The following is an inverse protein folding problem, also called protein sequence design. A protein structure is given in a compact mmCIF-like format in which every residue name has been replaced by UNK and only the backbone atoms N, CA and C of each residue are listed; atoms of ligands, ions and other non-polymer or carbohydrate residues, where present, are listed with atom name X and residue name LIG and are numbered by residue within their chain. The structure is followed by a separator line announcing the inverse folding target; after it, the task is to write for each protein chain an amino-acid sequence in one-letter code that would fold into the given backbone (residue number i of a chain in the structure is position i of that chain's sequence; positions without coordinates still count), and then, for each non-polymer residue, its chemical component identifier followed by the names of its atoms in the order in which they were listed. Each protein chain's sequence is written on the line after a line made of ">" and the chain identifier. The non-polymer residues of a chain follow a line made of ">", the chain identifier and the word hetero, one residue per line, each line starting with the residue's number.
data_IF_892464603832
#
_entry.id   IF_892464603832
#
_cell.length_a   1.000
_cell.length_b   1.000
_cell.length_c   1.000
_cell.angle_alpha   90.00
_cell.angle_beta   90.00
_cell.angle_gamma   90.00
#
_symmetry.space_group_name_H-M   'P 1'
#
loop_
_entity.id
_entity.type
_entity.pdbx_description
1 polymer ?
#
# COMPACT_ATOMS: atom_id res chain seq x y z
N UNK A 1 -6.03 -8.05 26.64
CA UNK A 1 -5.29 -7.93 25.75
C UNK A 1 -6.42 -7.83 23.92
N UNK A 2 -7.22 -8.94 24.19
CA UNK A 2 -8.32 -9.37 23.56
C UNK A 2 -9.65 -7.52 22.97
N UNK A 3 -9.65 -6.94 24.35
CA UNK A 3 -10.28 -6.02 24.28
C UNK A 3 -9.69 -5.06 23.95
N UNK A 4 -8.35 -4.70 23.60
CA UNK A 4 -7.77 -3.60 23.26
C UNK A 4 -7.79 -3.50 21.55
N UNK A 5 -7.62 -4.66 20.97
CA UNK A 5 -7.80 -4.97 19.68
C UNK A 5 -8.81 -4.82 18.94
N UNK A 6 -9.84 -4.38 19.58
CA UNK A 6 -11.26 -4.51 18.96
C UNK A 6 -11.16 -3.06 19.05
N UNK A 7 -10.69 -2.31 19.44
CA UNK A 7 -10.74 -0.87 19.08
C UNK A 7 -9.98 -0.13 17.45
N UNK A 8 -9.90 -0.95 17.07
CA UNK A 8 -8.91 -0.97 15.65
C UNK A 8 -9.52 -1.41 14.51
N UNK A 9 -10.77 -2.58 15.21
CA UNK A 9 -11.23 -3.33 14.11
C UNK A 9 -12.65 -2.33 13.55
N UNK A 10 -12.19 -2.01 12.33
CA UNK A 10 -13.74 -0.83 12.50
C UNK A 10 -14.95 -2.11 11.49
N UNK A 11 -15.91 -2.55 12.66
CA UNK A 11 -16.58 -3.22 12.59
C UNK A 11 -18.12 -2.70 11.70
N UNK A 12 -17.90 -1.46 11.48
CA UNK A 12 -18.86 -0.71 10.80
C UNK A 12 -18.12 -0.79 9.49
N UNK A 13 -16.87 -0.47 8.90
CA UNK A 13 -16.55 -0.25 7.65
C UNK A 13 -16.14 -1.58 6.95
N UNK A 14 -16.14 -2.53 7.97
CA UNK A 14 -16.09 -3.90 7.75
C UNK A 14 -17.31 -4.44 7.33
N UNK A 15 -18.92 -4.04 7.63
CA UNK A 15 -19.71 -4.46 7.05
C UNK A 15 -20.02 -3.99 5.68
N UNK A 16 -19.43 -2.78 5.24
CA UNK A 16 -19.65 -2.08 4.18
C UNK A 16 -19.07 -2.66 3.27
N UNK A 17 -17.79 -2.87 3.39
CA UNK A 17 -16.82 -3.71 2.29
C UNK A 17 -17.30 -5.03 2.88
N UNK A 18 -18.24 -5.84 1.46
CA UNK A 18 -18.80 -7.35 1.68
C UNK A 18 -18.02 -7.70 0.72
N UNK A 19 -17.71 -8.87 0.88
CA UNK A 19 -17.15 -9.98 0.07
C UNK A 19 -17.55 -10.31 -0.85
N UNK A 20 -16.95 -9.90 -1.93
CA UNK A 20 -18.04 -10.21 -3.49
C UNK A 20 -17.40 -11.80 -3.88
N UNK A 21 -18.22 -12.31 -5.08
CA UNK A 21 -18.48 -13.68 -5.52
C UNK A 21 -16.70 -13.69 -6.03
N UNK A 22 -16.01 -12.88 -6.46
CA UNK A 22 -14.82 -12.09 -7.20
C UNK A 22 -13.91 -12.48 -5.89
N UNK A 23 -14.22 -12.47 -4.78
CA UNK A 23 -13.10 -12.28 -3.07
C UNK A 23 -12.73 -14.11 -2.98
N UNK A 24 -14.07 -14.39 -3.43
CA UNK A 24 -14.16 -16.01 -3.04
C UNK A 24 -13.24 -16.60 -4.52
N UNK A 25 -13.42 -16.38 -5.56
CA UNK A 25 -12.83 -16.91 -6.51
C UNK A 25 -10.94 -16.73 -6.50
N UNK A 26 -10.98 -15.85 -5.77
CA UNK A 26 -9.58 -15.68 -5.48
C UNK A 26 -8.91 -15.41 -3.75
N UNK A 27 -9.56 -16.13 -3.09
CA UNK A 27 -8.64 -17.19 -2.19
C UNK A 27 -8.86 -18.87 -2.43
N UNK A 28 -9.78 -19.04 -3.64
CA UNK A 28 -9.82 -20.27 -4.46
C UNK A 28 -8.41 -20.76 -5.54
N UNK A 29 -7.96 -19.32 -5.56
CA UNK A 29 -6.72 -19.55 -6.48
C UNK A 29 -5.63 -19.23 -5.78
N UNK A 30 -5.76 -18.93 -4.24
CA UNK A 30 -4.64 -18.52 -3.15
C UNK A 30 -4.11 -17.06 -3.32
N UNK A 31 -4.80 -16.33 -3.74
CA UNK A 31 -4.55 -14.69 -3.85
C UNK A 31 -5.17 -14.08 -2.40
N UNK A 32 -4.27 -13.09 -2.06
CA UNK A 32 -5.03 -12.13 -1.18
C UNK A 32 -4.36 -10.73 -1.59
N UNK A 33 -5.22 -9.83 -1.62
CA UNK A 33 -4.71 -8.61 -2.09
C UNK A 33 -5.09 -7.80 -0.66
N UNK A 34 -4.43 -6.88 -0.25
CA UNK A 34 -4.43 -6.33 0.46
C UNK A 34 -4.25 -4.58 0.12
N UNK A 35 -5.04 -3.72 0.71
CA UNK A 35 -4.81 -1.96 0.29
C UNK A 35 -4.19 -1.63 1.34
N UNK A 36 -2.93 -1.12 1.33
CA UNK A 36 -2.58 -0.14 1.90
C UNK A 36 -2.45 1.23 1.91
N UNK A 37 -2.51 2.35 2.80
CA UNK A 37 -3.56 3.55 2.49
C UNK A 37 -1.92 4.20 3.52
N UNK A 38 -1.55 5.25 3.34
CA UNK A 38 -1.09 6.29 4.25
C UNK A 38 -1.86 7.26 4.40
N UNK A 39 -2.20 8.06 5.04
CA UNK A 39 -3.08 8.74 5.23
C UNK A 39 -2.32 10.64 5.47
N UNK A 40 -2.62 11.08 4.82
CA UNK A 40 -1.86 12.79 5.04
C UNK A 40 -2.59 13.45 6.21
N UNK A 41 -2.09 13.13 7.26
CA UNK A 41 -3.01 13.78 8.60
C UNK A 41 -2.40 13.01 10.25
N UNK A 42 -2.88 13.43 11.11
CA UNK A 42 -2.23 13.09 12.04
C UNK A 42 -3.44 11.64 12.62
N UNK A 43 -4.29 11.84 11.83
CA UNK A 43 -5.41 10.30 11.99
C UNK A 43 -6.02 9.79 10.82
N UNK A 44 -6.44 9.29 11.07
CA UNK A 44 -6.80 8.04 9.74
C UNK A 44 -8.36 8.08 9.45
N UNK A 45 -9.49 9.33 9.99
CA UNK A 45 -10.49 9.67 9.69
C UNK A 45 -10.62 10.23 8.16
N UNK A 46 -11.54 10.20 7.75
CA UNK A 46 -12.13 11.02 6.63
C UNK A 46 -11.84 12.45 6.59
N UNK A 47 -11.56 13.02 4.98
CA UNK A 47 -11.10 14.42 5.43
C UNK A 47 -9.72 14.69 4.99
N UNK A 48 -8.93 13.55 5.47
CA UNK A 48 -7.52 13.64 4.98
C UNK A 48 -7.30 12.75 4.08
N UNK A 49 -6.51 13.08 3.40
CA UNK A 49 -6.30 12.10 1.74
C UNK A 49 -5.40 11.17 1.65
N UNK A 50 -5.40 10.21 0.93
CA UNK A 50 -4.89 9.41 0.81
C UNK A 50 -3.66 9.47 0.00
N UNK A 51 -2.48 9.43 0.40
CA UNK A 51 -1.20 10.11 -0.12
C UNK A 51 -0.33 8.86 -0.71
N UNK A 52 -0.54 7.89 -0.19
CA UNK A 52 0.44 6.91 -0.54
C UNK A 52 -0.75 5.71 -0.39
N UNK A 53 -0.75 5.33 -1.36
CA UNK A 53 -1.64 3.73 -1.60
C UNK A 53 -1.08 2.79 -2.41
N UNK A 54 -0.96 1.20 -2.04
CA UNK A 54 -0.58 0.38 -2.44
C UNK A 54 -1.46 -0.83 -2.51
N UNK A 55 -1.28 -1.97 -3.36
CA UNK A 55 -1.99 -2.90 -2.91
C UNK A 55 -0.86 -3.98 -3.08
N UNK A 56 -0.52 -4.80 -1.82
CA UNK A 56 0.01 -6.02 -1.56
C UNK A 56 -0.79 -6.81 -2.09
N UNK A 57 -0.12 -7.86 -2.99
CA UNK A 57 -0.46 -9.27 -3.41
C UNK A 57 0.04 -10.48 -2.91
N UNK A 58 -0.63 -10.99 -2.03
CA UNK A 58 0.33 -12.49 -1.57
C UNK A 58 -0.07 -13.39 -2.65
N UNK A 59 0.50 -14.04 -2.88
CA UNK A 59 0.39 -15.45 -3.88
C UNK A 59 0.94 -16.69 -3.25
N UNK A 60 -0.27 -17.39 -2.68
CA UNK A 60 0.19 -18.30 -1.69
C UNK A 60 0.79 -19.82 -2.96
N UNK A 61 0.15 -20.00 -3.91
CA UNK A 61 0.30 -20.92 -4.94
C UNK A 61 1.84 -20.56 -5.50
N UNK A 62 2.09 -19.36 -5.73
CA UNK A 62 3.58 -19.36 -6.72
C UNK A 62 4.70 -18.72 -5.74
N UNK A 63 4.61 -18.53 -3.93
CA UNK A 63 5.48 -18.41 -3.11
C UNK A 63 5.77 -16.95 -3.38
N UNK A 64 4.77 -16.09 -3.85
CA UNK A 64 5.47 -14.68 -4.18
C UNK A 64 4.65 -13.28 -3.70
N UNK A 65 5.15 -12.24 -3.47
CA UNK A 65 4.69 -10.96 -3.18
C UNK A 65 4.77 -9.62 -3.68
N UNK A 66 4.33 -9.62 -4.56
CA UNK A 66 3.98 -8.46 -5.49
C UNK A 66 3.02 -6.86 -4.63
N UNK A 67 4.03 -5.82 -5.28
CA UNK A 67 2.96 -4.40 -4.67
C UNK A 67 2.95 -3.83 -6.12
N UNK A 68 1.72 -3.29 -5.96
CA UNK A 68 1.01 -2.10 -6.96
C UNK A 68 1.34 -0.87 -6.24
N UNK A 69 1.66 -0.20 -6.66
CA UNK A 69 1.93 1.49 -6.34
C UNK A 69 0.17 2.13 -7.12
N UNK A 70 -0.78 2.88 -6.47
CA UNK A 70 -2.07 3.42 -7.34
C UNK A 70 -1.35 4.95 -7.01
N UNK A 71 -1.22 5.60 -8.12
CA UNK A 71 -1.01 6.88 -8.60
C UNK A 71 -2.31 7.51 -7.57
N UNK A 72 -2.03 8.60 -6.31
CA UNK A 72 -2.93 9.46 -6.24
C UNK A 72 -3.62 10.25 -7.00
N UNK A 73 -2.99 10.93 -8.24
CA UNK A 73 -3.72 11.39 -9.04
C UNK A 73 -4.37 11.21 -9.85
N UNK A 74 -4.41 9.82 -10.35
CA UNK A 74 -5.11 8.77 -11.17
C UNK A 74 -6.64 9.46 -11.22
N UNK A 75 -7.12 10.02 -12.57
CA UNK A 75 -9.01 10.02 -12.53
C UNK A 75 -9.04 9.59 -12.86
N UNK A 76 -10.46 9.19 -12.27
CA UNK A 76 -11.52 7.96 -11.85
C UNK A 76 -12.92 8.35 -11.56
N UNK A 77 -13.77 7.53 -11.78
CA UNK A 77 -15.23 7.57 -11.23
C UNK A 77 -14.82 7.17 -10.05
N UNK A 78 -15.80 8.48 -9.08
CA UNK A 78 -15.81 7.97 -7.65
C UNK A 78 -17.08 7.99 -7.09
N UNK A 79 -18.06 7.04 -6.59
CA UNK A 79 -19.73 6.71 -6.64
C UNK A 79 -20.13 7.61 -5.93
N UNK A 80 -20.95 8.75 -6.28
CA UNK A 80 -21.79 9.62 -6.02
C UNK A 80 -21.04 11.66 -5.97
N UNK A 81 -19.64 11.28 -6.64
CA UNK A 81 -18.73 12.38 -6.53
C UNK A 81 -18.66 12.71 -7.71
N UNK A 82 -18.49 11.91 -8.60
CA UNK A 82 -18.40 11.88 -10.36
C UNK A 82 -16.57 11.45 -10.37
N UNK A 83 -16.07 12.53 -11.38
CA UNK A 83 -14.59 12.10 -12.05
C UNK A 83 -14.18 12.72 -11.18
N UNK A 84 -12.93 12.37 -10.79
CA UNK A 84 -12.48 12.76 -9.83
C UNK A 84 -10.65 12.20 -9.22
N UNK A 85 -9.97 12.87 -8.63
CA UNK A 85 -8.51 12.06 -8.23
C UNK A 85 -8.52 10.88 -7.47
N UNK A 86 -8.07 9.58 -7.51
CA UNK A 86 -8.36 8.50 -6.39
C UNK A 86 -8.15 8.81 -5.09
N UNK A 87 -7.22 10.11 -4.52
CA UNK A 87 -7.04 10.20 -3.73
C UNK A 87 -7.89 11.09 -2.93
N UNK A 88 -9.26 11.14 -3.74
CA UNK A 88 -10.83 11.93 -3.10
C UNK A 88 -11.33 11.16 -2.19
N UNK A 89 -11.64 9.84 -2.82
CA UNK A 89 -12.62 8.85 -2.50
C UNK A 89 -11.97 8.04 -0.90
N UNK A 90 -11.00 8.78 -0.32
CA UNK A 90 -10.90 8.61 1.22
C UNK A 90 -10.99 9.55 1.63
N UNK A 91 -10.86 10.56 1.09
CA UNK A 91 -10.87 12.09 1.77
C UNK A 91 -12.77 12.05 2.25
N UNK A 92 -13.43 11.78 1.11
CA UNK A 92 -15.14 12.17 0.98
C UNK A 92 -15.75 10.90 2.29
N UNK A 93 -15.48 9.71 2.34
CA UNK A 93 -16.22 8.32 3.20
C UNK A 93 -14.94 7.34 3.69
N UNK A 94 -13.60 7.55 3.56
CA UNK A 94 -12.72 6.72 3.46
C UNK A 94 -12.32 5.51 3.15
N UNK A 95 -12.36 4.61 3.97
CA UNK A 95 -11.70 3.38 3.07
C UNK A 95 -12.73 2.34 2.39
N UNK A 96 -13.59 2.42 2.53
CA UNK A 96 -15.07 1.77 2.11
C UNK A 96 -14.83 2.52 0.27
N UNK A 97 -15.23 3.79 0.53
CA UNK A 97 -15.29 4.49 -0.76
C UNK A 97 -14.15 4.22 -1.61
N UNK A 98 -13.13 4.28 -1.07
CA UNK A 98 -11.48 3.69 -1.82
C UNK A 98 -11.59 2.52 -2.69
N UNK A 99 -11.81 1.66 -1.85
CA UNK A 99 -11.98 0.13 -2.23
C UNK A 99 -13.07 0.27 -3.17
N UNK A 100 -13.67 0.75 -2.94
CA UNK A 100 -14.97 0.18 -4.12
C UNK A 100 -14.69 1.03 -5.22
N UNK A 101 -13.78 2.16 -5.22
CA UNK A 101 -13.07 3.24 -6.55
C UNK A 101 -12.34 2.49 -7.17
N UNK A 102 -11.31 1.57 -6.18
CA UNK A 102 -10.35 0.82 -6.90
C UNK A 102 -11.56 -0.44 -7.75
N UNK A 103 -12.17 -1.40 -7.35
CA UNK A 103 -12.68 -2.27 -7.34
C UNK A 103 -13.46 -1.92 -9.34
N UNK A 104 -14.32 -0.60 -8.95
CA UNK A 104 -15.09 -0.21 -9.98
C UNK A 104 -14.23 0.24 -11.09
N UNK A 105 -13.29 0.89 -11.15
CA UNK A 105 -12.71 1.76 -12.32
C UNK A 105 -11.11 0.44 -12.82
N UNK A 106 -10.34 -0.80 -11.79
CA UNK A 106 -9.81 -1.42 -12.07
C UNK A 106 -9.93 -2.75 -12.16
N UNK A 107 -11.09 -3.06 -11.40
CA UNK A 107 -11.31 -4.69 -11.88
C UNK A 107 -10.30 -5.23 -10.90
N UNK A 108 -9.85 -5.00 -9.78
CA UNK A 108 -9.03 -5.91 -9.10
C UNK A 108 -10.20 -5.82 -7.67
N UNK A 109 -9.89 -7.08 -7.06
CA UNK A 109 -10.62 -7.21 -6.20
C UNK A 109 -10.07 -7.33 -4.86
N UNK A 110 -9.92 -6.25 -4.24
CA UNK A 110 -9.29 -5.88 -2.80
C UNK A 110 -10.91 -5.99 -1.59
N UNK A 111 -10.75 -6.44 -0.61
CA UNK A 111 -11.63 -6.17 0.14
C UNK A 111 -10.88 -6.39 1.92
N UNK A 112 -9.63 -5.82 2.03
CA UNK A 112 -8.87 -5.83 2.69
C UNK A 112 -8.29 -4.59 2.78
N UNK A 113 -8.01 -4.01 4.02
CA UNK A 113 -6.97 -2.49 3.94
C UNK A 113 -6.53 -2.50 5.19
N UNK A 114 -5.01 -1.82 5.02
CA UNK A 114 -4.77 -1.17 6.55
C UNK A 114 -4.20 -0.16 6.12
N UNK A 115 -4.76 0.98 7.18
CA UNK A 115 -4.63 2.37 7.07
C UNK A 115 -3.69 2.93 7.98
N UNK A 116 -2.45 3.49 8.00
CA UNK A 116 -1.87 4.57 8.64
C UNK A 116 -1.79 6.19 8.65
N UNK A 117 -1.86 6.35 9.87
CA UNK A 117 -1.30 8.59 9.86
C UNK A 117 0.31 8.49 9.65
N UNK A 118 0.80 9.71 9.65
CA UNK A 118 2.19 9.57 9.19
C UNK A 118 2.72 9.64 10.73
N UNK A 119 1.93 9.99 11.98
CA UNK A 119 2.64 9.91 13.17
C UNK A 119 1.82 7.94 13.54
N UNK A 120 2.05 7.88 13.22
CA UNK A 120 1.15 6.07 13.00
C UNK A 120 2.17 5.47 12.52
N UNK A 121 3.07 5.76 11.73
CA UNK A 121 4.21 5.29 10.74
C UNK A 121 5.24 5.56 11.52
N UNK A 122 5.62 6.82 11.89
CA UNK A 122 6.49 6.73 12.85
C UNK A 122 6.80 6.17 13.73
N UNK A 123 5.60 5.59 14.54
CA UNK A 123 5.52 4.80 15.60
C UNK A 123 5.82 3.67 15.35
N UNK A 124 5.24 3.08 14.45
CA UNK A 124 5.19 1.58 14.00
C UNK A 124 6.45 1.61 13.99
N UNK A 125 7.96 2.13 13.20
CA UNK A 125 9.21 2.05 12.66
C UNK A 125 9.90 1.85 13.80
N UNK A 126 9.74 3.04 14.61
CA UNK A 126 9.98 3.02 16.51
C UNK A 126 10.03 1.41 17.31
N UNK A 127 8.95 1.27 17.15
CA UNK A 127 8.69 -0.14 17.88
C UNK A 127 9.18 -1.48 17.40
N UNK A 128 9.38 -1.33 16.03
CA UNK A 128 10.39 -1.89 15.28
C UNK A 128 11.76 -1.75 15.41
N UNK A 129 12.04 -0.74 15.75
CA UNK A 129 13.89 -0.79 16.11
C UNK A 129 14.33 -0.24 15.03
N UNK A 130 13.81 0.47 14.17
CA UNK A 130 13.93 1.20 13.00
C UNK A 130 13.70 -0.07 11.82
N UNK A 131 14.61 0.57 10.18
CA UNK A 131 14.22 -0.42 9.24
C UNK A 131 15.39 -0.62 8.20
N UNK A 132 15.96 -1.06 7.87
CA UNK A 132 17.41 -0.71 7.16
C UNK A 132 17.30 -0.40 5.49
N UNK A 133 17.73 0.44 5.38
CA UNK A 133 17.23 1.19 4.08
C UNK A 133 18.84 1.13 3.21
N UNK A 134 19.14 1.30 2.01
CA UNK A 134 20.04 1.85 1.55
C UNK A 134 19.85 2.98 0.70
N UNK A 135 20.62 3.76 1.36
CA UNK A 135 20.28 5.69 1.16
C UNK A 135 21.58 5.58 0.21
N UNK A 136 20.91 6.45 -0.44
CA UNK A 136 22.03 7.05 -1.71
C UNK A 136 22.55 8.30 -1.32
N UNK A 137 23.60 7.99 -1.98
CA UNK A 137 23.78 10.05 -1.72
C UNK A 137 23.34 11.65 -1.86
N UNK A 138 22.74 11.40 -2.83
CA UNK A 138 21.56 12.54 -3.43
C UNK A 138 20.51 12.37 -1.81
N UNK A 139 19.96 11.48 -1.30
CA UNK A 139 18.57 11.37 -0.60
C UNK A 139 19.39 11.20 1.07
N UNK A 140 20.74 11.51 1.07
CA UNK A 140 21.49 11.94 2.48
C UNK A 140 20.91 12.94 3.07
N UNK A 141 21.13 14.50 2.30
CA UNK A 141 20.98 15.63 2.68
C UNK A 141 19.61 15.63 2.77
N UNK A 142 18.44 15.20 2.33
CA UNK A 142 17.05 15.21 2.69
C UNK A 142 16.44 14.71 3.78
N UNK A 143 17.56 13.88 4.55
CA UNK A 143 16.65 13.18 5.97
C UNK A 143 18.32 13.44 6.84
N UNK A 144 16.96 14.19 7.71
CA UNK A 144 17.68 14.75 9.33
C UNK A 144 18.60 13.49 9.78
N UNK A 145 19.76 13.83 10.40
CA UNK A 145 20.14 12.88 11.37
C UNK A 145 21.37 11.50 10.52
N UNK A 146 20.83 11.20 9.01
CA UNK A 146 21.79 10.89 7.97
C UNK A 146 23.01 11.30 7.84
N UNK A 147 24.45 10.90 7.71
CA UNK A 147 25.14 11.74 7.33
C UNK A 147 26.39 11.12 6.59
N UNK A 148 25.89 9.67 5.86
CA UNK A 148 26.73 8.80 4.97
C UNK A 148 25.49 7.94 4.13
N UNK A 149 25.58 7.85 3.18
CA UNK A 149 24.85 6.79 2.39
C UNK A 149 25.50 5.24 1.95
N UNK A 150 25.14 4.48 1.85
CA UNK A 150 24.72 3.23 2.29
C UNK A 150 23.69 2.52 3.04
N UNK A 151 23.69 1.52 3.59
CA UNK A 151 22.75 0.68 4.35
C UNK A 151 22.55 1.37 5.70
N UNK A 152 21.80 1.83 5.98
CA UNK A 152 21.49 2.99 7.01
C UNK A 152 20.21 2.10 8.22
N UNK A 153 19.91 1.71 9.04
CA UNK A 153 18.99 1.92 10.29
C UNK A 153 18.09 3.22 10.04
N UNK A 154 17.24 3.32 9.75
CA UNK A 154 16.23 4.47 9.81
C UNK A 154 14.89 4.38 10.89
N UNK A 155 15.14 5.43 11.83
CA UNK A 155 14.00 5.51 12.97
C UNK A 155 12.65 6.08 11.97
N UNK A 156 11.59 6.45 13.01
CA UNK A 156 10.56 6.41 12.49
C UNK A 156 10.38 7.87 11.43
N UNK A 157 10.91 8.97 11.72
CA UNK A 157 10.64 10.37 11.29
C UNK A 157 11.60 9.99 10.35
N UNK A 158 12.96 9.33 10.28
CA UNK A 158 13.66 9.06 9.01
C UNK A 158 13.17 8.60 8.39
N UNK A 159 12.66 7.29 8.82
CA UNK A 159 11.97 6.44 7.20
C UNK A 159 10.94 7.24 6.72
N UNK A 160 10.10 7.60 7.28
CA UNK A 160 9.19 9.21 6.72
C UNK A 160 9.25 9.65 6.36
N UNK A 161 10.46 10.64 6.53
CA UNK A 161 10.93 11.44 5.50
C UNK A 161 11.92 10.31 4.30
N UNK A 162 12.42 9.73 4.57
CA UNK A 162 12.79 9.13 3.32
C UNK A 162 11.88 8.76 2.09
N UNK A 163 10.10 8.04 3.13
CA UNK A 163 9.32 8.36 1.84
C UNK A 163 9.02 9.54 1.44
N UNK A 164 9.12 10.37 1.80
CA UNK A 164 8.42 12.09 1.04
C UNK A 164 9.50 12.47 0.40
N UNK A 165 10.99 12.12 0.32
CA UNK A 165 11.96 12.67 -0.34
C UNK A 165 10.95 13.12 -2.08
N UNK A 166 11.24 14.85 -2.28
CA UNK A 166 10.64 14.78 -3.86
C UNK A 166 11.62 15.91 -4.02
N UNK A 167 11.64 16.41 -5.57
CA UNK A 167 12.49 16.85 -6.24
C UNK A 167 14.14 16.96 -6.42
N UNK A 168 14.46 15.88 -5.62
CA UNK A 168 15.96 15.49 -6.34
C UNK A 168 16.13 14.54 -7.33
N UNK A 169 14.30 13.96 -7.57
CA UNK A 169 14.11 12.64 -9.12
C UNK A 169 12.97 12.80 -9.42
N UNK A 170 12.18 11.53 -10.20
CA UNK A 170 10.64 11.51 -10.76
C UNK A 170 9.80 11.28 -9.63
N UNK A 171 8.73 11.51 -9.63
CA UNK A 171 7.34 10.95 -9.05
C UNK A 171 7.63 9.45 -8.40
N UNK A 172 7.99 8.43 -9.79
CA UNK A 172 8.23 7.25 -9.98
C UNK A 172 9.03 6.52 -8.72
N UNK A 173 10.52 7.84 -8.87
CA UNK A 173 10.99 7.41 -7.53
C UNK A 173 10.66 7.40 -5.95
N UNK A 174 9.78 8.54 -5.71
CA UNK A 174 8.77 9.00 -4.81
C UNK A 174 8.66 7.49 -4.20
N UNK A 175 7.34 7.16 -5.11
CA UNK A 175 6.65 5.64 -5.06
C UNK A 175 7.43 4.84 -4.74
N UNK A 176 8.98 4.40 -5.65
CA UNK A 176 9.81 3.38 -5.28
C UNK A 176 10.40 3.53 -3.96
N UNK A 177 10.88 4.48 -3.26
CA UNK A 177 11.15 5.24 -1.53
C UNK A 177 9.91 4.36 -0.79
N UNK A 178 8.71 4.56 -0.94
CA UNK A 178 7.87 4.22 -0.45
C UNK A 178 7.70 2.88 -0.11
N UNK A 179 7.97 2.12 -1.59
CA UNK A 179 7.55 0.58 -1.67
C UNK A 179 8.98 -0.48 -0.77
N UNK A 180 10.20 0.27 -1.04
CA UNK A 180 11.25 -0.04 -0.27
C UNK A 180 11.29 0.26 1.68
N UNK A 181 10.21 0.93 1.64
CA UNK A 181 10.08 0.94 2.87
C UNK A 181 9.29 -0.30 3.53
N UNK A 182 8.47 -0.28 2.82
CA UNK A 182 7.44 -1.70 2.63
C UNK A 182 8.32 -3.27 2.92
N UNK A 183 9.29 -2.94 1.76
CA UNK A 183 9.92 -4.56 1.76
C UNK A 183 10.60 -4.52 2.83
N UNK A 184 11.31 -3.02 3.26
CA UNK A 184 12.49 -3.07 4.71
C UNK A 184 11.57 -3.50 5.89
N UNK A 185 10.24 -3.31 5.98
CA UNK A 185 9.22 -3.32 7.24
C UNK A 185 8.82 -5.37 6.80
N UNK A 186 8.77 -5.76 5.68
CA UNK A 186 8.32 -7.26 5.57
C UNK A 186 9.55 -7.88 6.11
N UNK A 187 10.87 -7.60 5.48
CA UNK A 187 12.50 -7.92 5.99
C UNK A 187 12.48 -8.07 7.32
N UNK A 188 12.22 -6.79 7.67
CA UNK A 188 12.50 -6.78 9.63
C UNK A 188 11.56 -8.13 10.10
N UNK A 189 10.17 -8.36 9.82
CA UNK A 189 9.04 -9.51 10.12
C UNK A 189 9.67 -10.82 9.89
N UNK A 190 9.65 -10.97 9.09
CA UNK A 190 10.32 -12.63 8.28
C UNK A 190 11.39 -13.12 8.71
N UNK A 191 12.48 -12.13 8.89
CA UNK A 191 13.81 -12.23 9.67
C UNK A 191 13.59 -12.33 10.89
N UNK A 192 13.13 -11.33 11.94
CA UNK A 192 12.78 -11.26 13.16
C UNK A 192 12.80 -12.68 13.66
N UNK A 193 13.32 -13.08 15.31
CA UNK A 193 13.61 -13.66 15.94
C UNK A 193 11.51 -14.15 16.81
N UNK A 194 11.78 -15.30 16.65
CA UNK A 194 10.13 -16.15 16.55
C UNK A 194 9.49 -15.38 18.02
N UNK A 195 10.45 -15.06 19.15
CA UNK A 195 9.80 -15.25 19.97
C UNK A 195 9.06 -13.96 20.74
N UNK A 196 9.15 -12.86 19.97
CA UNK A 196 7.99 -11.36 20.17
C UNK A 196 7.29 -11.10 18.81
N UNK A 197 6.84 -11.87 17.82
CA UNK A 197 6.70 -11.21 16.80
C UNK A 197 5.08 -11.28 16.73
N UNK A 198 4.60 -11.95 17.93
CA UNK A 198 2.95 -11.99 18.15
C UNK A 198 2.64 -10.34 19.16
N UNK A 199 3.73 -10.21 19.74
CA UNK A 199 3.66 -8.87 20.41
C UNK A 199 4.26 -7.87 20.11
N UNK A 200 5.11 -7.48 19.13
CA UNK A 200 5.00 -6.41 17.58
C UNK A 200 3.75 -6.37 17.01
N UNK A 201 3.44 -7.19 16.80
CA UNK A 201 1.82 -7.51 15.46
C UNK A 201 0.85 -6.47 16.43
N UNK A 202 0.56 -7.32 18.10
CA UNK A 202 -0.17 -6.51 18.82
C UNK A 202 -0.19 -5.21 19.04
N UNK A 203 1.38 -4.72 19.30
CA UNK A 203 1.62 -3.04 19.54
C UNK A 203 1.54 -2.50 18.10
N UNK A 204 1.85 -3.02 16.77
CA UNK A 204 2.15 -2.51 15.18
C UNK A 204 0.20 -2.17 15.23
N UNK A 205 -0.75 -3.06 15.54
CA UNK A 205 -1.88 -3.09 15.47
C UNK A 205 -2.56 -1.91 16.01
N UNK A 206 -1.73 -1.07 17.14
CA UNK A 206 -2.60 0.13 17.83
C UNK A 206 -2.75 0.87 16.80
N UNK A 207 -1.54 0.87 16.28
CA UNK A 207 -1.24 2.08 15.47
C UNK A 207 -1.62 2.10 13.74
N UNK A 208 -2.91 0.88 13.70
CA UNK A 208 -2.93 0.67 12.28
C UNK A 208 -4.60 1.46 12.37
N UNK A 209 -5.67 1.17 11.31
CA UNK A 209 -7.05 1.45 11.39
C UNK A 209 -7.42 -0.04 10.12
N UNK A 210 -8.28 -0.73 10.22
CA UNK A 210 -8.32 -1.76 9.70
C UNK A 210 -9.99 -2.54 9.27
N UNK A 211 -10.24 -2.82 8.53
CA UNK A 211 -11.38 -3.97 8.56
C UNK A 211 -10.96 -5.75 8.82
N UNK A 212 -9.94 -6.01 8.96
CA UNK A 212 -9.75 -7.18 9.16
C UNK A 212 -9.66 -8.04 11.03
N UNK A 213 -10.05 -8.52 11.13
CA UNK A 213 -10.14 -9.33 12.48
C UNK A 213 -8.61 -9.82 12.99
N UNK A 214 -8.43 -9.20 14.35
CA UNK A 214 -7.04 -9.75 14.54
C UNK A 214 -6.43 -11.10 14.00
N UNK A 215 -7.43 -12.44 14.53
CA UNK A 215 -6.93 -13.35 13.94
C UNK A 215 -6.73 -13.89 12.88
N UNK A 216 -7.34 -13.11 11.30
CA UNK A 216 -7.39 -12.46 9.92
C UNK A 216 -5.79 -12.02 9.62
N UNK A 217 -5.25 -10.97 10.73
CA UNK A 217 -4.28 -10.39 10.45
C UNK A 217 -3.17 -11.52 10.35
N UNK A 218 -3.26 -12.22 11.88
CA UNK A 218 -2.36 -12.96 12.13
C UNK A 218 -2.36 -14.10 10.81
N UNK A 219 -3.12 -14.74 10.56
CA UNK A 219 -3.12 -15.60 9.41
C UNK A 219 -2.14 -15.44 7.91
N UNK A 220 -2.92 -13.94 8.02
CA UNK A 220 -2.51 -13.69 6.40
C UNK A 220 -1.23 -13.25 7.05
N UNK A 221 -0.25 -12.45 7.99
CA UNK A 221 1.18 -12.45 8.25
C UNK A 221 1.66 -13.49 8.48
N UNK A 222 1.24 -14.65 8.94
CA UNK A 222 2.00 -15.85 8.53
C UNK A 222 2.08 -16.80 7.65
N UNK A 223 1.21 -16.09 6.30
CA UNK A 223 0.85 -16.90 5.05
C UNK A 223 2.25 -16.36 4.37
N UNK A 224 2.58 -14.62 4.56
CA UNK A 224 3.38 -14.06 3.89
C UNK A 224 4.68 -14.05 4.42
N UNK A 225 4.79 -14.84 6.20
CA UNK A 225 6.61 -14.91 6.43
C UNK A 225 6.42 -15.69 5.57
N UNK A 226 5.94 -17.00 5.45
CA UNK A 226 6.36 -18.33 4.91
C UNK A 226 6.84 -18.17 3.17
N UNK A 227 6.56 -16.99 2.59
CA UNK A 227 7.08 -16.61 1.49
C UNK A 227 8.54 -16.41 1.63
N UNK A 228 9.53 -16.68 1.51
CA UNK A 228 10.69 -16.62 1.37
C UNK A 228 11.15 -15.21 0.66
N UNK A 229 10.34 -14.85 -0.11
CA UNK A 229 10.86 -13.87 -1.20
C UNK A 229 11.20 -13.00 -0.60
N UNK A 230 12.44 -11.96 -1.13
CA UNK A 230 12.91 -11.18 -0.20
C UNK A 230 12.70 -9.59 -1.17
N UNK A 231 12.42 -10.12 -2.86
CA UNK A 231 12.67 -9.41 -3.61
C UNK A 231 11.20 -9.39 -4.52
N UNK A 232 10.33 -8.04 -3.57
CA UNK A 232 9.22 -7.96 -4.18
C UNK A 232 8.91 -7.19 -6.00
N UNK A 233 8.17 -7.94 -6.56
CA UNK A 233 7.88 -7.54 -8.01
C UNK A 233 7.03 -6.29 -7.77
N UNK A 234 7.56 -5.42 -8.81
CA UNK A 234 6.59 -4.16 -8.26
C UNK A 234 6.09 -3.60 -9.52
N UNK A 235 4.92 -2.48 -9.23
CA UNK A 235 4.77 -1.96 -11.03
C UNK A 235 4.04 -0.70 -10.03
N UNK A 236 3.81 0.31 -11.08
CA UNK A 236 3.01 1.92 -10.67
C UNK A 236 1.64 1.50 -11.49
N UNK A 237 0.33 1.80 -11.10
CA UNK A 237 -0.87 2.08 -11.77
C UNK A 237 -1.14 3.43 -11.70
N UNK A 238 -1.67 4.10 -12.51
CA UNK A 238 -1.43 3.56 -14.22
C UNK A 238 -0.16 3.17 -14.67
N UNK A 239 -0.30 2.22 -15.74
CA UNK A 239 1.33 2.17 -16.29
C UNK A 239 1.48 3.69 -17.27
N UNK A 240 2.83 3.82 -16.90
CA UNK A 240 3.81 4.68 -17.73
C UNK A 240 3.43 4.92 -19.87
N UNK A 241 3.22 3.85 -19.91
CA UNK A 241 2.97 3.84 -21.73
C UNK A 241 1.42 4.22 -21.51
N UNK A 242 0.95 3.69 -21.00
CA UNK A 242 -0.57 4.16 -21.00
C UNK A 242 -1.32 4.72 -20.15
N UNK A 243 -0.87 6.05 -19.95
CA UNK A 243 -1.21 7.08 -19.00
C UNK A 243 -0.80 8.50 -19.45
N UNK A 244 -1.73 9.48 -19.22
CA UNK A 244 -1.46 11.19 -19.61
C UNK A 244 -1.21 12.30 -18.56
N UNK A 245 -0.30 12.25 -17.71
CA UNK A 245 -0.34 13.48 -16.83
C UNK A 245 -0.49 14.78 -17.48
N UNK A 246 -1.28 15.87 -17.01
CA UNK A 246 -1.73 16.51 -17.49
C UNK A 246 -2.14 18.06 -16.18
N UNK A 247 -2.45 19.18 -16.70
CA UNK A 247 -3.08 20.08 -16.12
C UNK A 247 -4.55 20.26 -16.35
N UNK A 248 -5.36 20.06 -16.03
CA UNK A 248 -6.66 20.80 -16.63
C UNK A 248 -7.13 22.13 -16.30
N UNK A 249 -7.86 22.52 -17.08
CA UNK A 249 -7.86 23.89 -16.97
C UNK A 249 -9.25 23.89 -15.99
N UNK A 250 -9.62 23.68 -15.24
CA UNK A 250 -10.47 24.05 -14.00
C UNK A 250 -9.77 23.87 -12.57
N UNK A 251 -10.62 23.68 -11.69
CA UNK A 251 -9.82 23.63 -10.07
C UNK A 251 -9.36 22.16 -9.65
N UNK A 252 -9.57 21.18 -11.00
CA UNK A 252 -9.32 20.30 -10.44
C UNK A 252 -7.77 19.73 -10.38
N UNK A 253 -6.86 20.77 -10.75
CA UNK A 253 -5.56 20.91 -11.00
C UNK A 253 -4.37 19.28 -12.10
N UNK A 254 -3.72 19.26 -11.62
CA UNK A 254 -2.96 17.99 -12.16
C UNK A 254 -3.84 16.85 -11.75
N UNK A 255 -4.03 16.17 -13.01
CA UNK A 255 -4.38 14.81 -13.10
C UNK A 255 -3.71 13.75 -14.03
N UNK A 256 -4.13 12.18 -13.45
CA UNK A 256 -3.22 11.47 -14.65
C UNK A 256 -4.79 10.87 -15.02
N UNK A 257 -5.36 10.65 -16.79
CA UNK A 257 -5.88 10.01 -17.50
C UNK A 257 -5.25 8.72 -18.36
N UNK A 258 -5.63 7.82 -18.61
CA UNK A 258 -4.92 6.49 -18.49
C UNK A 258 -5.91 5.93 -19.35
N UNK A 259 -5.44 4.72 -20.89
CA UNK A 259 -6.58 4.08 -21.02
C UNK A 259 -6.78 2.91 -20.28
N UNK A 260 -8.28 2.84 -20.08
CA UNK A 260 -8.61 1.81 -18.88
C UNK A 260 -8.66 0.48 -19.72
N UNK A 261 -8.76 0.09 -20.76
CA UNK A 261 -8.59 -1.74 -21.48
C UNK A 261 -7.39 -2.00 -21.12
N UNK A 262 -6.07 -1.31 -21.59
CA UNK A 262 -4.86 -1.29 -21.69
C UNK A 262 -4.46 -2.04 -20.07
N UNK A 263 -4.61 -0.78 -19.39
CA UNK A 263 -4.28 -0.31 -17.77
C UNK A 263 -4.98 -1.99 -16.93
N UNK A 264 -6.19 -1.98 -17.10
CA UNK A 264 -6.96 -3.45 -16.48
C UNK A 264 -6.62 -4.27 -16.81
N UNK A 265 -6.09 -4.76 -18.27
CA UNK A 265 -5.95 -5.90 -18.75
C UNK A 265 -4.21 -6.65 -17.91
N UNK A 266 -3.28 -4.99 -18.14
CA UNK A 266 -1.97 -5.83 -17.66
C UNK A 266 -1.65 -5.38 -16.23
N UNK A 267 -2.60 -4.99 -15.59
CA UNK A 267 -2.95 -5.01 -14.16
C UNK A 267 -3.32 -6.34 -13.24
N UNK A 268 -4.55 -6.89 -14.03
CA UNK A 268 -5.25 -8.11 -13.88
C UNK A 268 -3.83 -9.12 -14.16
N UNK A 269 -3.31 -9.20 -15.59
CA UNK A 269 -2.33 -10.28 -15.71
C UNK A 269 -0.87 -10.04 -14.30
N UNK A 270 -0.63 -9.00 -14.01
CA UNK A 270 0.23 -8.64 -12.77
C UNK A 270 -0.42 -9.30 -11.39
N UNK A 271 -1.97 -9.32 -11.61
CA UNK A 271 -2.14 -9.65 -9.81
C UNK A 271 -2.45 -10.67 -9.95
N UNK A 272 -3.17 -11.56 -11.09
CA UNK A 272 -3.62 -12.61 -11.01
C UNK A 272 -3.64 -13.91 -11.62
N UNK A 273 -2.32 -13.53 -12.78
CA UNK A 273 -1.80 -14.30 -13.91
C UNK A 273 -0.07 -13.77 -13.83
N UNK A 274 0.59 -13.68 -13.22
CA UNK A 274 1.88 -13.56 -13.23
C UNK A 274 3.12 -13.99 -14.17
N UNK A 275 2.66 -15.65 -14.52
CA UNK A 275 3.86 -16.11 -15.42
C UNK A 275 3.07 -15.52 -16.44
N UNK A 276 2.07 -15.29 -17.02
CA UNK A 276 1.69 -14.32 -18.79
C UNK A 276 2.24 -13.34 -18.55
N UNK A 277 1.93 -12.36 -17.11
CA UNK A 277 2.51 -11.03 -17.27
C UNK A 277 3.92 -10.53 -17.97
N UNK A 278 4.99 -11.52 -16.97
CA UNK A 278 6.15 -12.14 -17.72
C UNK A 278 6.35 -11.92 -18.79
N UNK A 279 5.77 -13.39 -19.70
CA UNK A 279 6.03 -13.04 -21.35
C UNK A 279 5.46 -12.18 -21.69
N UNK A 280 4.33 -11.59 -21.67
CA UNK A 280 3.63 -10.59 -22.14
C UNK A 280 4.22 -9.15 -22.47
N UNK A 281 5.11 -9.01 -20.88
CA UNK A 281 4.88 -6.98 -20.70
C UNK A 281 6.99 -7.43 -20.46
N UNK A 282 7.79 -8.57 -19.98
CA UNK A 282 8.74 -8.28 -19.43
C UNK A 282 9.62 -8.69 -20.67
N UNK A 283 9.64 -8.66 -22.34
CA UNK A 283 10.57 -9.06 -23.15
C UNK A 283 11.12 -7.72 -23.64
#
# INVERSE_FOLDING_TARGET
>A
IYFKLNSMYDKEEAKQINATEESERNKEKGITNILLVGVDGNNMEKGNRSDAMMIATIDEKNNDIRITSLSRDTYVDIEGYGTEKLTHAYAYEGASLLISTIKNNFGIDVDKYIAVSFESFEKIIDILGGVEINVSEKEVSQINGVNNSGIQTLNGSQALAYSRIRYIDSAYERDNRQRTVIEALYNKFANGSSGNIMDIANEVLRYTKTNMAPLEIVSIANKAIKIKDTDFDQVEFPFEEARNGHMMNNEKGWVIEWDKDYNKDKLNKFIYDYANYKESYNN
#
